data_IF_291164994119
#
_entry.id   IF_291164994119
#
_cell.length_a   1.000
_cell.length_b   1.000
_cell.length_c   1.000
_cell.angle_alpha   90.00
_cell.angle_beta   90.00
_cell.angle_gamma   90.00
#
_symmetry.space_group_name_H-M   'P 1'
#
loop_
_entity.id
_entity.type
_entity.pdbx_description
1 polymer ?
#
# COMPACT_ATOMS: atom_id res chain seq x y z
N UNK A 1 1.03 -14.60 3.24
CA UNK A 1 2.06 -15.32 2.46
C UNK A 1 3.33 -14.83 3.46
N UNK A 2 3.62 -13.64 4.13
CA UNK A 2 4.60 -13.46 5.01
C UNK A 2 5.25 -14.63 5.81
N UNK A 3 4.61 -15.43 6.56
CA UNK A 3 5.42 -16.64 7.55
C UNK A 3 5.66 -17.56 6.58
N UNK A 4 5.49 -17.78 4.95
CA UNK A 4 5.73 -18.66 4.53
C UNK A 4 7.22 -18.37 3.86
N UNK A 5 7.24 -17.50 3.37
CA UNK A 5 8.00 -16.58 2.77
C UNK A 5 9.67 -15.89 3.52
N UNK A 6 9.33 -15.99 4.21
CA UNK A 6 10.45 -15.35 5.45
C UNK A 6 11.64 -16.55 5.64
N UNK A 7 11.14 -17.87 6.05
CA UNK A 7 12.28 -18.50 6.19
C UNK A 7 13.13 -19.15 5.00
N UNK A 8 12.45 -19.04 3.90
CA UNK A 8 13.24 -19.00 2.59
C UNK A 8 13.91 -18.06 1.63
N UNK A 9 13.34 -17.32 1.97
CA UNK A 9 13.80 -15.91 1.21
C UNK A 9 14.15 -14.79 2.12
N UNK A 10 14.45 -14.74 3.53
CA UNK A 10 14.65 -13.88 4.14
C UNK A 10 13.79 -12.24 4.13
N UNK A 11 13.77 -11.87 5.48
CA UNK A 11 12.70 -10.58 5.75
C UNK A 11 12.73 -9.29 4.60
N UNK A 12 13.59 -9.19 4.08
CA UNK A 12 13.46 -7.88 3.17
C UNK A 12 12.88 -8.35 1.54
N UNK A 13 13.33 -9.71 1.38
CA UNK A 13 12.85 -10.17 0.40
C UNK A 13 11.45 -10.46 0.33
N UNK A 14 10.84 -11.32 1.68
CA UNK A 14 9.51 -11.50 1.54
C UNK A 14 8.53 -10.16 1.45
N UNK A 15 9.17 -8.90 1.84
CA UNK A 15 8.10 -7.49 2.10
C UNK A 15 8.37 -7.23 0.92
N UNK A 16 9.05 -7.21 0.15
CA UNK A 16 8.92 -6.55 -1.65
C UNK A 16 8.33 -7.82 -2.45
N UNK A 17 8.53 -9.09 -2.31
CA UNK A 17 8.26 -10.12 -2.99
C UNK A 17 6.33 -10.67 -2.43
N UNK A 18 5.96 -10.42 -1.47
CA UNK A 18 4.26 -11.35 -1.51
C UNK A 18 3.27 -9.95 -2.14
N UNK A 19 3.63 -8.57 -2.01
CA UNK A 19 3.00 -7.63 -2.49
C UNK A 19 2.87 -7.64 -3.82
N UNK A 20 3.76 -8.36 -4.59
CA UNK A 20 3.75 -8.43 -6.19
C UNK A 20 2.52 -9.45 -6.76
N UNK A 21 2.65 -10.37 -5.92
CA UNK A 21 1.73 -11.78 -6.22
C UNK A 21 -0.07 -10.79 -6.20
N UNK A 22 -0.29 -10.18 -5.11
CA UNK A 22 -1.44 -9.51 -4.96
C UNK A 22 -1.59 -8.33 -5.87
N UNK A 23 -0.61 -7.62 -6.49
CA UNK A 23 -0.50 -6.58 -7.44
C UNK A 23 -0.71 -7.20 -9.14
N UNK A 24 0.16 -8.00 -9.05
CA UNK A 24 -0.17 -8.70 -10.35
C UNK A 24 -1.58 -9.40 -10.60
N UNK A 25 -2.02 -9.75 -9.69
CA UNK A 25 -3.76 -10.18 -9.59
C UNK A 25 -4.43 -9.12 -10.55
N UNK A 26 -4.69 -8.25 -10.20
CA UNK A 26 -4.77 -7.06 -10.75
C UNK A 26 -5.19 -6.55 -12.36
N UNK A 27 -4.62 -7.50 -12.92
CA UNK A 27 -3.99 -7.44 -14.12
C UNK A 27 -5.42 -8.11 -15.13
N UNK A 28 -5.91 -9.15 -14.54
CA UNK A 28 -7.01 -9.55 -14.59
C UNK A 28 -8.28 -9.11 -14.99
N UNK A 29 -8.04 -7.52 -14.27
CA UNK A 29 -9.20 -6.61 -14.78
C UNK A 29 -8.95 -5.90 -15.64
N UNK A 30 -7.84 -6.08 -16.69
CA UNK A 30 -7.68 -5.65 -17.82
C UNK A 30 -8.03 -6.44 -18.75
N UNK A 31 -7.98 -7.60 -18.79
CA UNK A 31 -9.04 -8.35 -19.43
C UNK A 31 -10.41 -8.49 -19.40
N UNK A 32 -10.97 -7.94 -18.28
CA UNK A 32 -12.52 -7.75 -18.39
C UNK A 32 -12.81 -6.63 -18.99
N UNK A 33 -12.19 -5.64 -18.77
CA UNK A 33 -12.53 -4.18 -19.19
C UNK A 33 -12.26 -4.42 -20.62
N UNK A 34 -11.23 -5.28 -21.23
CA UNK A 34 -10.77 -5.14 -22.41
C UNK A 34 -12.39 -6.17 -23.13
N UNK A 35 -12.47 -6.85 -22.70
CA UNK A 35 -13.94 -7.56 -23.32
C UNK A 35 -15.42 -6.98 -23.38
N UNK A 36 -15.58 -5.79 -22.05
CA UNK A 36 -16.73 -5.08 -22.52
C UNK A 36 -16.30 -3.74 -23.14
N UNK A 37 -15.20 -3.79 -24.07
CA UNK A 37 -15.35 -2.69 -25.20
C UNK A 37 -15.74 -1.14 -24.50
N UNK A 38 -15.85 -0.97 -23.52
CA UNK A 38 -16.11 1.09 -23.08
C UNK A 38 -14.73 1.42 -23.18
N UNK A 39 -13.55 0.88 -23.25
CA UNK A 39 -12.57 1.50 -22.57
C UNK A 39 -11.37 1.41 -23.84
N UNK A 40 -11.07 2.15 -24.15
CA UNK A 40 -9.78 2.53 -24.99
C UNK A 40 -8.51 1.39 -24.30
N UNK A 41 -7.97 0.63 -25.33
CA UNK A 41 -6.76 0.05 -24.78
C UNK A 41 -5.64 0.87 -24.07
N UNK A 42 -5.41 2.25 -24.16
CA UNK A 42 -4.54 2.85 -23.85
C UNK A 42 -4.88 3.30 -22.03
N UNK A 43 -6.76 3.27 -21.97
CA UNK A 43 -6.74 3.60 -20.97
C UNK A 43 -7.19 2.60 -19.83
N UNK A 44 -6.98 1.20 -20.71
CA UNK A 44 -7.20 0.10 -19.44
C UNK A 44 -5.92 -0.15 -19.10
N UNK A 45 -4.83 0.28 -20.26
CA UNK A 45 -3.18 -0.02 -19.76
C UNK A 45 -2.80 0.74 -18.72
N UNK A 46 -2.94 2.02 -18.99
CA UNK A 46 -2.69 2.95 -17.46
C UNK A 46 -3.39 2.70 -16.16
N UNK A 47 -5.09 2.70 -16.11
CA UNK A 47 -5.80 2.57 -14.95
C UNK A 47 -4.86 1.00 -14.79
N UNK A 48 -5.33 -0.03 -15.29
CA UNK A 48 -4.68 -1.44 -14.31
C UNK A 48 -3.18 -1.54 -14.04
N UNK A 49 -2.04 -0.44 -14.78
CA UNK A 49 -0.85 -0.46 -13.94
C UNK A 49 -1.00 0.16 -13.08
N UNK A 50 -0.88 1.17 -13.36
CA UNK A 50 -1.72 2.35 -11.95
C UNK A 50 -2.26 1.57 -10.99
N UNK A 51 -3.19 0.74 -10.54
CA UNK A 51 -3.88 0.13 -9.57
C UNK A 51 -2.88 -1.32 -9.33
N UNK A 52 -2.30 -1.87 -10.36
CA UNK A 52 -1.26 -2.84 -9.58
C UNK A 52 0.14 -2.48 -8.83
N UNK A 53 0.67 -1.30 -9.42
CA UNK A 53 1.89 -0.47 -8.74
C UNK A 53 1.00 0.40 -7.21
N UNK A 54 0.24 0.82 -7.09
CA UNK A 54 -0.41 1.31 -5.98
C UNK A 54 -0.89 0.40 -5.02
N UNK A 55 -1.55 -0.47 -5.62
CA UNK A 55 -1.60 -1.99 -4.61
C UNK A 55 -0.41 -2.57 -4.13
N UNK A 56 0.45 -2.70 -4.45
CA UNK A 56 2.46 -3.29 -4.36
C UNK A 56 2.76 -2.52 -3.48
N UNK A 57 2.67 -0.71 -3.52
CA UNK A 57 3.47 -0.21 -2.94
C UNK A 57 2.66 -0.47 -1.35
N UNK A 58 1.20 -0.40 -1.21
CA UNK A 58 0.27 -0.76 -0.16
C UNK A 58 0.62 -2.10 0.66
N UNK A 59 1.22 -3.03 -0.15
CA UNK A 59 1.15 -4.36 0.15
C UNK A 59 2.33 -4.47 0.92
N UNK A 60 3.31 -3.56 0.34
CA UNK A 60 4.54 -3.58 0.69
C UNK A 60 4.45 -3.07 2.17
N UNK A 61 3.57 -1.76 2.63
CA UNK A 61 3.93 -1.04 3.85
C UNK A 61 3.10 -2.14 4.71
N UNK A 62 2.16 -2.80 4.32
CA UNK A 62 1.46 -3.75 5.18
C UNK A 62 2.20 -5.17 5.91
N UNK A 63 3.21 -5.45 5.06
CA UNK A 63 4.42 -6.34 4.88
C UNK A 63 4.97 -5.77 6.05
N UNK A 64 5.62 -4.88 5.88
CA UNK A 64 6.80 -4.20 6.76
C UNK A 64 5.84 -3.60 8.10
N UNK A 65 4.56 -3.19 8.13
CA UNK A 65 3.78 -2.88 9.61
C UNK A 65 4.31 -4.23 10.10
N UNK A 66 2.89 -5.30 9.11
CA UNK A 66 3.23 -6.52 9.84
C UNK A 66 4.42 -7.63 10.49
N UNK A 67 5.51 -7.66 9.78
CA UNK A 67 6.86 -8.09 10.28
C UNK A 67 7.51 -7.32 11.48
N UNK A 68 7.09 -5.77 11.75
CA UNK A 68 7.74 -4.83 12.41
C UNK A 68 6.70 -5.03 13.95
N UNK A 69 6.00 -5.32 13.78
CA UNK A 69 4.73 -5.44 14.91
C UNK A 69 4.45 -6.56 15.50
N UNK A 70 4.52 -7.82 14.51
CA UNK A 70 4.36 -9.47 15.02
C UNK A 70 2.51 -9.37 14.95
N UNK A 71 1.92 -8.67 14.83
CA UNK A 71 0.20 -8.76 14.49
C UNK A 71 -0.53 -8.60 13.40
N UNK A 72 -1.05 -9.71 13.08
CA UNK A 72 -2.38 -9.90 11.95
C UNK A 72 -2.79 -8.40 12.27
N UNK A 73 -3.62 -8.06 12.91
CA UNK A 73 -4.21 -6.93 13.27
C UNK A 73 -3.78 -5.48 13.27
N UNK A 74 -2.32 -5.22 13.34
CA UNK A 74 -1.97 -4.26 13.12
C UNK A 74 -1.65 -3.97 11.38
N UNK A 75 -1.53 -5.13 10.54
CA UNK A 75 -1.56 -5.00 9.47
C UNK A 75 -3.04 -5.26 8.60
N UNK A 76 -3.69 -5.94 8.99
CA UNK A 76 -5.48 -5.84 8.75
C UNK A 76 -5.94 -4.23 8.99
N UNK A 77 -5.76 -3.53 10.09
CA UNK A 77 -5.99 -1.85 10.41
C UNK A 77 -5.32 -1.33 9.27
N UNK A 78 -4.12 -1.24 9.03
CA UNK A 78 -3.43 -0.52 8.23
C UNK A 78 -4.12 -0.76 6.69
N UNK A 79 -4.17 -2.01 6.42
CA UNK A 79 -4.67 -2.24 5.12
C UNK A 79 -5.90 -1.59 4.90
N UNK A 80 -7.07 -1.86 5.39
CA UNK A 80 -8.32 -1.90 5.34
C UNK A 80 -8.37 0.47 5.57
N UNK A 81 -7.71 0.87 6.23
CA UNK A 81 -7.55 2.18 6.42
C UNK A 81 -6.99 2.91 4.85
N UNK A 82 -6.20 2.64 4.50
CA UNK A 82 -5.52 2.39 2.93
C UNK A 82 -6.54 2.26 2.02
N UNK A 83 -7.61 1.12 1.85
CA UNK A 83 -8.39 0.90 1.01
C UNK A 83 -9.89 2.07 1.39
N UNK A 84 -10.00 2.28 2.80
CA UNK A 84 -11.06 3.41 2.81
C UNK A 84 -10.62 4.80 2.27
N UNK A 85 -9.70 5.19 2.77
CA UNK A 85 -8.88 6.10 1.77
C UNK A 85 -8.71 6.38 0.27
N UNK A 86 -8.10 5.44 -0.30
CA UNK A 86 -7.46 5.26 -1.50
C UNK A 86 -6.49 6.24 -2.09
N UNK A 87 -6.83 6.30 -2.95
CA UNK A 87 -5.72 7.48 -4.01
C UNK A 87 -6.42 9.10 -3.99
N UNK A 88 -5.80 9.51 -3.53
CA UNK A 88 -5.98 11.50 -3.20
C UNK A 88 -6.65 11.75 -4.15
N UNK A 89 -7.68 12.51 -4.38
CA UNK A 89 -7.75 13.05 -5.76
C UNK A 89 -7.85 14.99 -5.81
N UNK A 90 -6.46 14.72 -6.32
CA UNK A 90 -5.46 16.22 -6.47
C UNK A 90 -5.96 17.03 -7.41
N UNK A 91 -7.02 16.58 -8.34
CA UNK A 91 -7.99 17.67 -9.04
C UNK A 91 -8.74 18.29 -8.15
N UNK A 92 -9.61 17.77 -7.48
CA UNK A 92 -10.34 18.21 -6.36
C UNK A 92 -9.64 19.16 -5.14
N UNK A 93 -8.74 18.39 -4.65
CA UNK A 93 -7.88 19.26 -3.74
C UNK A 93 -7.22 20.96 -4.35
N UNK A 94 -6.77 20.32 -5.90
CA UNK A 94 -6.50 22.17 -6.50
C UNK A 94 -7.32 22.90 -6.95
N UNK A 95 -9.05 22.51 -6.92
CA UNK A 95 -10.00 23.19 -7.85
C UNK A 95 -10.52 23.76 -6.22
N UNK A 96 -10.07 22.88 -5.27
CA UNK A 96 -11.34 23.70 -3.85
C UNK A 96 -10.55 25.23 -3.52
N UNK A 97 -11.26 25.86 -2.80
CA UNK A 97 -11.09 27.43 -2.75
C UNK A 97 -10.18 27.85 -1.67
N UNK A 98 -9.81 26.49 -0.49
CA UNK A 98 -9.03 26.64 0.07
C UNK A 98 -7.70 25.39 -0.19
N UNK A 99 -7.37 25.71 -1.08
CA UNK A 99 -5.99 24.61 -2.11
C UNK A 99 -5.05 24.66 -1.24
N UNK A 100 -4.21 25.76 -0.81
CA UNK A 100 -3.25 26.37 -0.34
C UNK A 100 -3.32 24.99 1.25
N UNK A 101 -4.46 25.24 2.32
CA UNK A 101 -4.25 24.55 2.84
C UNK A 101 -5.02 23.35 2.74
N UNK A 102 -5.53 22.69 2.22
CA UNK A 102 -5.52 21.14 1.76
C UNK A 102 -4.41 20.62 1.06
N UNK A 103 -3.45 21.48 -0.11
CA UNK A 103 -2.39 20.73 -0.15
C UNK A 103 -1.62 20.94 0.83
N UNK A 104 -1.19 21.84 2.00
CA UNK A 104 -0.70 22.10 3.21
C UNK A 104 -0.90 20.50 3.82
N UNK A 105 -2.04 20.55 4.39
CA UNK A 105 -2.42 19.26 5.15
C UNK A 105 -1.79 17.72 4.16
N UNK A 106 -2.21 17.66 2.89
CA UNK A 106 -1.79 16.47 2.38
C UNK A 106 0.12 16.15 2.52
N UNK A 107 0.56 17.55 2.28
CA UNK A 107 2.27 17.07 2.96
C UNK A 107 2.68 16.80 4.18
N UNK A 108 2.32 17.93 4.44
CA UNK A 108 2.27 17.92 6.39
C UNK A 108 1.91 16.27 6.65
N UNK A 109 0.54 15.74 6.23
CA UNK A 109 0.63 14.80 6.59
C UNK A 109 1.45 13.30 6.25
N UNK A 110 1.69 13.93 4.95
CA UNK A 110 3.18 12.64 4.28
C UNK A 110 4.11 12.55 5.37
N UNK A 111 4.72 13.77 5.03
CA UNK A 111 5.74 14.15 6.44
C UNK A 111 6.04 13.69 7.51
N UNK A 112 4.86 13.64 8.43
CA UNK A 112 4.23 13.44 9.72
C UNK A 112 4.60 11.76 10.43
N UNK A 113 3.96 11.19 8.56
CA UNK A 113 3.66 9.56 8.30
C UNK A 113 5.01 8.81 8.30
N UNK A 114 6.00 9.45 7.37
CA UNK A 114 7.31 9.17 6.76
C UNK A 114 7.96 9.30 7.75
N UNK A 115 7.91 10.27 9.03
CA UNK A 115 9.02 10.07 9.96
C UNK A 115 8.21 9.54 11.20
N UNK A 116 7.06 9.37 11.30
CA UNK A 116 6.62 8.47 12.10
C UNK A 116 6.67 6.68 12.26
N UNK A 117 6.28 6.55 11.07
CA UNK A 117 6.54 5.18 10.61
C UNK A 117 7.37 4.12 11.00
N UNK A 118 8.90 4.68 10.63
CA UNK A 118 9.46 3.72 11.65
C UNK A 118 9.52 3.50 13.37
N UNK A 119 9.66 4.45 14.20
CA UNK A 119 9.40 4.49 15.83
C UNK A 119 8.58 4.25 16.07
N UNK A 120 6.91 4.53 15.38
CA UNK A 120 5.75 3.92 15.66
C UNK A 120 5.43 2.52 15.59
N UNK A 121 6.22 2.25 14.78
CA UNK A 121 6.66 0.32 14.08
C UNK A 121 7.60 -0.16 15.23
N UNK A 122 8.55 0.01 15.91
CA UNK A 122 9.32 -0.36 16.73
C UNK A 122 8.98 -1.60 17.59
N UNK A 123 9.42 -2.74 17.37
CA UNK A 123 9.28 -3.92 17.82
C UNK A 123 8.85 -4.36 19.22
N UNK A 124 10.06 -3.46 19.70
CA UNK A 124 9.65 -3.59 21.30
C UNK A 124 8.46 -2.61 22.27
N UNK A 125 7.87 -1.92 21.30
CA UNK A 125 6.41 -1.29 21.69
C UNK A 125 5.66 -2.52 21.75
N UNK A 126 5.52 -3.42 20.62
CA UNK A 126 4.54 -4.50 20.32
C UNK A 126 4.87 -5.60 20.99
N UNK A 127 6.17 -5.95 21.64
CA UNK A 127 6.39 -7.31 21.70
C UNK A 127 6.81 -8.41 21.50
N UNK A 128 7.24 -7.67 19.79
CA UNK A 128 7.06 -8.70 18.91
C UNK A 128 8.55 -9.62 18.90
N UNK A 129 8.40 -10.67 19.13
CA UNK A 129 9.42 -11.73 18.93
C UNK A 129 9.58 -12.76 18.23
N UNK A 130 8.84 -12.81 16.86
CA UNK A 130 8.61 -13.63 16.34
C UNK A 130 9.41 -13.22 14.65
N UNK A 131 9.87 -11.98 14.71
CA UNK A 131 11.08 -11.79 13.55
C UNK A 131 12.02 -10.80 13.75
N UNK A 132 12.68 -11.01 14.91
CA UNK A 132 13.76 -10.36 15.38
C UNK A 132 14.72 -10.45 15.18
N UNK A 133 14.99 -11.86 14.38
CA UNK A 133 16.44 -12.15 14.09
C UNK A 133 16.73 -11.96 12.78
#
# INVERSE_FOLDING_TARGET
>A
MMPLLIPSLGHVTAIFLAPWFFGLAHIHHAYEQYKTGYHSFRAITVSTLFQASYTTVFGILSSFIFLRTGHLTSAFVSHSLCNIMGFPEFELALSHRRRTLVCFCFVLGLVLFLISLYPLTDPSIYNNTLYME
#
